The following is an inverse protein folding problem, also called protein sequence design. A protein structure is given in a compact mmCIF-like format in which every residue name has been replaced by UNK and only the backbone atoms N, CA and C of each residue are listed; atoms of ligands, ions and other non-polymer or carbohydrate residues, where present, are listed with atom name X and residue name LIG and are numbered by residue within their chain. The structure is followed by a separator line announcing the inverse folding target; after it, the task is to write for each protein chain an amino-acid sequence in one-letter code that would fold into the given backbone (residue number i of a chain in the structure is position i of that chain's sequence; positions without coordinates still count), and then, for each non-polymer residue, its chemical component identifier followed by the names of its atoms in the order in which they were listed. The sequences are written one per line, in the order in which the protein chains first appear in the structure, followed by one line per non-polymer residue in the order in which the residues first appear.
data_IF_183848285461
#
_entry.id   IF_183848285461
#
_cell.length_a   1.000
_cell.length_b   1.000
_cell.length_c   1.000
_cell.angle_alpha   90.00
_cell.angle_beta   90.00
_cell.angle_gamma   90.00
#
_symmetry.space_group_name_H-M   'P 1'
#
loop_
_entity.id
_entity.type
_entity.pdbx_description
1 polymer ?
#
# COMPACT_ATOMS: atom_id res chain seq x y z
N UNK A 1 -3.30 -3.67 8.57
CA UNK A 1 -2.26 -4.31 8.14
C UNK A 1 -2.83 -5.81 7.65
N UNK A 2 -3.48 -6.10 7.02
CA UNK A 2 -4.40 -7.36 6.52
C UNK A 2 -3.16 -7.90 6.09
N UNK A 3 -2.43 -7.89 5.79
CA UNK A 3 -1.16 -8.77 5.47
C UNK A 3 -0.75 -9.90 6.91
N UNK A 4 -0.80 -9.35 8.01
CA UNK A 4 -0.33 -9.92 9.06
C UNK A 4 -0.63 -11.35 9.16
N UNK A 5 -1.62 -11.69 8.47
CA UNK A 5 -2.71 -13.03 8.26
C UNK A 5 -2.08 -13.78 7.56
N UNK A 6 -0.74 -13.48 6.95
CA UNK A 6 -0.22 -14.54 5.53
C UNK A 6 1.51 -14.80 6.48
N UNK A 7 1.35 -14.12 7.54
CA UNK A 7 2.90 -14.20 8.37
C UNK A 7 2.98 -15.30 9.26
N UNK A 8 3.67 -16.45 9.03
CA UNK A 8 4.09 -17.95 9.62
C UNK A 8 3.93 -17.31 11.21
N UNK A 9 3.48 -18.53 12.22
CA UNK A 9 3.25 -18.15 13.05
C UNK A 9 4.13 -17.91 14.63
N UNK A 10 5.62 -18.11 14.14
CA UNK A 10 7.05 -17.90 13.96
C UNK A 10 7.14 -16.17 13.78
N UNK A 11 6.64 -15.62 13.24
CA UNK A 11 6.38 -14.23 13.04
C UNK A 11 6.07 -13.09 14.29
N UNK A 12 7.35 -12.47 14.82
CA UNK A 12 7.30 -11.48 15.71
C UNK A 12 6.19 -10.00 15.19
N UNK A 13 5.20 -10.53 15.51
CA UNK A 13 4.13 -9.66 15.15
C UNK A 13 3.77 -8.46 15.98
N UNK A 14 4.48 -8.25 17.36
CA UNK A 14 4.24 -7.59 18.13
C UNK A 14 5.57 -6.30 17.51
N UNK A 15 6.77 -6.67 17.54
CA UNK A 15 7.44 -5.83 16.90
C UNK A 15 7.88 -5.35 15.02
N UNK A 16 6.88 -6.09 14.69
CA UNK A 16 6.55 -5.78 13.19
C UNK A 16 5.35 -4.86 13.17
N UNK A 17 4.45 -4.69 14.04
CA UNK A 17 3.32 -3.16 14.57
C UNK A 17 4.66 -2.56 14.96
N UNK A 18 4.76 -2.60 16.36
CA UNK A 18 5.82 -1.11 16.54
C UNK A 18 6.47 -0.64 16.01
N UNK A 19 7.61 -1.68 14.90
CA UNK A 19 8.37 -0.91 14.19
C UNK A 19 7.37 -0.43 12.96
N UNK A 20 5.98 -0.85 12.56
CA UNK A 20 5.64 -0.11 11.78
C UNK A 20 4.63 1.33 12.05
N UNK A 21 4.61 1.51 13.39
CA UNK A 21 4.08 2.56 14.09
C UNK A 21 5.18 3.82 13.68
N UNK A 22 6.16 3.05 13.88
CA UNK A 22 7.32 4.20 14.72
C UNK A 22 7.90 5.29 13.12
N UNK A 23 7.61 3.85 11.66
CA UNK A 23 7.97 4.32 10.33
C UNK A 23 6.84 5.18 9.97
N UNK A 24 5.47 5.20 10.17
CA UNK A 24 4.87 5.66 9.63
C UNK A 24 4.72 7.00 10.75
N UNK A 25 5.45 7.48 12.16
CA UNK A 25 5.32 8.37 12.50
C UNK A 25 6.28 9.47 11.92
N UNK A 26 7.70 8.35 11.62
CA UNK A 26 8.51 9.40 10.72
C UNK A 26 7.89 9.66 9.25
N UNK A 27 7.37 8.88 8.84
CA UNK A 27 6.94 9.66 7.49
C UNK A 27 5.89 10.84 7.22
N UNK A 28 4.85 10.75 7.94
CA UNK A 28 3.80 11.47 8.20
C UNK A 28 4.39 13.29 8.90
N UNK A 29 5.88 13.39 8.83
CA UNK A 29 6.11 14.83 8.85
C UNK A 29 6.00 15.59 8.35
N UNK A 30 5.22 16.84 8.29
CA UNK A 30 4.85 17.50 7.00
C UNK A 30 5.96 18.80 6.68
N UNK A 31 7.12 17.86 6.15
CA UNK A 31 8.22 18.83 5.56
C UNK A 31 8.27 17.99 4.10
N UNK A 32 8.60 18.74 3.32
CA UNK A 32 8.27 19.07 1.41
C UNK A 32 9.06 17.58 1.11
N UNK A 33 9.72 17.34 1.72
CA UNK A 33 10.28 16.26 1.22
C UNK A 33 9.61 14.76 1.74
N UNK A 34 8.51 14.48 2.57
CA UNK A 34 7.89 13.79 2.95
C UNK A 34 6.78 13.80 1.79
N UNK A 35 6.22 15.10 2.14
CA UNK A 35 4.91 15.64 1.52
C UNK A 35 4.67 15.18 -0.15
N UNK A 36 6.03 14.89 -0.54
CA UNK A 36 6.15 14.84 -2.41
C UNK A 36 5.90 13.39 -2.57
N UNK A 37 5.76 12.63 -1.89
CA UNK A 37 6.04 11.13 -1.97
C UNK A 37 4.89 10.65 -1.17
N UNK A 38 4.07 11.25 0.06
CA UNK A 38 3.40 10.98 0.94
C UNK A 38 1.91 11.15 0.38
N UNK A 39 1.89 12.73 -0.29
CA UNK A 39 0.69 12.95 -1.19
C UNK A 39 0.09 12.02 -2.55
N UNK A 40 0.68 11.26 -3.50
CA UNK A 40 0.83 10.76 -4.30
C UNK A 40 0.25 9.20 -4.05
N UNK A 41 1.19 8.64 -3.00
CA UNK A 41 1.02 7.54 -2.06
C UNK A 41 -0.67 7.64 -1.61
N UNK A 42 -1.51 8.39 -0.37
CA UNK A 42 -2.18 8.52 -0.10
C UNK A 42 -3.28 8.56 -1.32
N UNK A 43 -3.13 9.07 -2.06
CA UNK A 43 -4.32 9.66 -3.30
C UNK A 43 -4.06 8.23 -4.09
N UNK A 44 -3.14 7.06 -3.96
CA UNK A 44 -3.18 6.34 -5.04
C UNK A 44 -4.12 5.03 -3.85
N UNK A 45 -3.24 5.15 -2.67
CA UNK A 45 -3.82 4.06 -1.57
C UNK A 45 -5.78 4.08 -1.76
N UNK A 46 -6.30 5.00 -2.34
CA UNK A 46 -7.96 4.83 -2.44
C UNK A 46 -8.21 4.21 -3.42
N UNK A 47 -6.91 3.55 -4.12
CA UNK A 47 -7.69 2.77 -5.17
C UNK A 47 -7.27 1.13 -4.81
N UNK A 48 -7.98 0.37 -5.17
CA UNK A 48 -7.99 -1.21 -4.31
C UNK A 48 -8.31 -2.21 -5.53
N UNK A 49 -7.62 -2.91 -5.56
CA UNK A 49 -7.23 -3.86 -6.84
C UNK A 49 -8.01 -5.25 -6.41
N UNK A 50 -8.91 -5.22 -6.93
CA UNK A 50 -9.63 -6.82 -6.71
C UNK A 50 -8.94 -7.60 -7.64
N UNK A 51 -8.27 -7.88 -8.37
CA UNK A 51 -7.44 -8.66 -9.27
C UNK A 51 -5.71 -8.74 -8.69
N UNK A 52 -5.01 -9.85 -8.55
CA UNK A 52 -3.51 -9.50 -8.63
C UNK A 52 -3.09 -11.10 -9.02
N UNK A 53 -2.10 -10.77 -9.60
CA UNK A 53 -1.21 -11.86 -11.04
C UNK A 53 -0.23 -11.49 -10.60
N UNK A 54 0.85 -12.90 -9.65
CA UNK A 54 1.86 -12.84 -9.37
C UNK A 54 2.41 -13.97 -9.99
N UNK A 55 2.10 -14.83 -10.77
CA UNK A 55 2.51 -16.02 -11.40
C UNK A 55 3.52 -15.98 -13.04
N UNK A 56 3.80 -14.38 -13.27
CA UNK A 56 5.16 -14.07 -14.50
C UNK A 56 5.83 -13.39 -13.64
N UNK A 57 7.00 -12.88 -14.48
CA UNK A 57 8.18 -12.16 -13.98
C UNK A 57 7.55 -10.70 -13.60
N UNK A 58 5.99 -10.37 -14.48
CA UNK A 58 5.74 -9.27 -14.58
C UNK A 58 4.56 -9.01 -13.12
N UNK A 59 4.03 -8.47 -12.05
CA UNK A 59 2.93 -8.27 -10.75
C UNK A 59 2.17 -7.57 -11.82
N UNK A 60 1.11 -8.32 -12.00
CA UNK A 60 0.01 -7.06 -12.65
C UNK A 60 -1.14 -7.44 -11.61
N UNK A 61 -1.60 -6.07 -11.15
CA UNK A 61 -2.45 -5.33 -10.03
C UNK A 61 -3.37 -4.92 -10.72
N UNK A 62 -4.95 -5.26 -10.40
CA UNK A 62 -6.42 -5.06 -11.26
C UNK A 62 -5.96 -5.38 -12.97
N UNK A 63 -7.58 -4.98 -13.24
CA UNK A 63 -7.91 -5.32 -14.51
C UNK A 63 -8.17 -4.12 -15.25
N UNK A 64 -8.15 -3.64 -16.53
CA UNK A 64 -8.86 -2.47 -17.33
C UNK A 64 -10.38 -2.48 -16.81
N UNK A 65 -10.77 -3.55 -16.32
CA UNK A 65 -13.00 -3.15 -15.96
C UNK A 65 -12.89 -2.44 -14.73
N UNK A 66 -11.37 -2.62 -14.26
CA UNK A 66 -11.98 -2.01 -12.26
C UNK A 66 -11.11 -0.68 -12.27
N UNK A 67 -10.82 -0.04 -13.34
CA UNK A 67 -10.83 1.23 -13.45
C UNK A 67 -11.96 2.03 -13.98
N UNK A 68 -12.69 2.63 -12.86
CA UNK A 68 -13.91 3.40 -13.21
C UNK A 68 -13.62 4.46 -14.31
N UNK A 69 -14.70 5.16 -15.36
CA UNK A 69 -14.22 6.25 -16.08
C UNK A 69 -13.90 7.60 -15.40
N UNK A 70 -14.66 7.66 -14.10
CA UNK A 70 -13.91 8.66 -13.48
C UNK A 70 -12.65 8.78 -12.90
N UNK A 71 -12.43 7.35 -12.75
CA UNK A 71 -11.04 7.34 -11.87
C UNK A 71 -9.50 7.31 -12.92
N UNK A 72 -10.17 7.39 -14.31
CA UNK A 72 -9.58 7.65 -15.35
C UNK A 72 -9.25 9.09 -15.67
N UNK A 73 -9.69 9.73 -15.20
CA UNK A 73 -9.80 11.07 -15.51
C UNK A 73 -9.22 11.86 -14.03
N UNK A 74 -9.56 11.31 -12.83
CA UNK A 74 -8.75 11.99 -12.13
C UNK A 74 -7.11 12.49 -11.46
#
# INVERSE_FOLDING_TARGET
MNYLLFLPETANLDEIVTLHEERQRWVKQDKKGFLRYRKPFEHLAAFQAEHVDCTGDTVILGGADEVSEQDRTA
#
